data_IF_016165570418
#
_entry.id   IF_016165570418
#
_cell.length_a   1.000
_cell.length_b   1.000
_cell.length_c   1.000
_cell.angle_alpha   90.00
_cell.angle_beta   90.00
_cell.angle_gamma   90.00
#
_symmetry.space_group_name_H-M   'P 1'
#
loop_
_entity.id
_entity.type
_entity.pdbx_description
1 polymer ?
#
# COMPACT_ATOMS: atom_id res chain seq x y z
N UNK A 1 9.09 -31.93 29.45
CA UNK A 1 7.50 -32.41 28.40
C UNK A 1 6.60 -31.74 29.18
N UNK A 2 6.38 -30.88 29.95
CA UNK A 2 4.89 -29.88 30.08
C UNK A 2 5.00 -29.00 28.68
N UNK A 3 6.21 -28.26 28.25
CA UNK A 3 6.05 -27.29 27.56
C UNK A 3 5.96 -27.99 26.13
N UNK A 4 6.56 -29.11 25.75
CA UNK A 4 6.17 -29.71 24.72
C UNK A 4 4.79 -30.15 24.03
N UNK A 5 4.16 -30.48 25.13
CA UNK A 5 2.35 -30.72 25.36
C UNK A 5 1.94 -29.56 25.26
N UNK A 6 2.26 -28.41 26.01
CA UNK A 6 1.51 -27.19 25.50
C UNK A 6 1.60 -26.55 24.28
N UNK A 7 3.36 -26.76 23.60
CA UNK A 7 3.26 -26.39 22.20
C UNK A 7 2.08 -27.16 21.14
N UNK A 8 2.15 -28.62 21.27
CA UNK A 8 1.43 -29.40 20.47
C UNK A 8 -0.08 -29.17 20.77
N UNK A 9 -0.40 -28.98 21.81
CA UNK A 9 -1.99 -28.38 21.69
C UNK A 9 -2.01 -27.54 21.66
N UNK A 10 -1.29 -26.29 21.46
CA UNK A 10 -1.84 -25.39 20.93
C UNK A 10 -1.69 -25.00 19.00
N UNK A 11 -0.96 -25.84 18.85
CA UNK A 11 -0.17 -25.84 17.28
C UNK A 11 -1.74 -26.54 17.09
N UNK A 12 -2.07 -28.04 17.38
CA UNK A 12 -3.45 -28.49 17.40
C UNK A 12 -5.06 -27.87 17.35
N UNK A 13 -4.80 -26.88 18.16
CA UNK A 13 -6.04 -25.96 18.12
C UNK A 13 -5.51 -24.75 17.07
N UNK A 14 -4.74 -24.15 16.92
CA UNK A 14 -4.35 -23.11 15.93
C UNK A 14 -4.63 -23.60 14.67
N UNK A 15 -4.21 -25.41 14.25
CA UNK A 15 -4.30 -25.67 13.06
C UNK A 15 -6.32 -26.46 12.80
N UNK A 16 -7.05 -26.31 13.80
CA UNK A 16 -7.91 -26.53 13.83
C UNK A 16 -9.17 -25.14 13.37
N UNK A 17 -8.31 -24.06 14.09
CA UNK A 17 -8.85 -22.96 13.50
C UNK A 17 -8.48 -21.90 12.51
N UNK A 18 -7.69 -22.81 11.96
CA UNK A 18 -6.75 -22.02 10.84
C UNK A 18 -7.69 -23.16 9.36
N UNK A 19 -8.34 -24.34 9.51
CA UNK A 19 -9.01 -25.43 8.70
C UNK A 19 -10.25 -24.44 8.68
N UNK A 20 -11.17 -23.71 9.51
CA UNK A 20 -12.53 -22.97 9.45
C UNK A 20 -12.63 -22.15 8.92
N UNK A 21 -10.79 -21.46 8.26
CA UNK A 21 -11.19 -19.82 7.68
C UNK A 21 -10.81 -20.12 6.46
N UNK A 22 -11.65 -20.72 5.66
CA UNK A 22 -11.81 -20.38 3.85
C UNK A 22 -12.11 -19.22 3.78
N UNK A 23 -11.29 -18.00 4.28
CA UNK A 23 -11.57 -16.64 4.20
C UNK A 23 -11.51 -15.90 2.87
N UNK A 24 -12.95 -15.67 2.28
CA UNK A 24 -12.62 -14.82 1.18
C UNK A 24 -11.43 -13.42 1.64
N UNK A 25 -10.46 -13.27 0.93
CA UNK A 25 -9.62 -12.33 0.82
C UNK A 25 -10.56 -11.26 0.13
N UNK A 26 -11.32 -10.20 0.44
CA UNK A 26 -11.81 -8.70 -0.22
C UNK A 26 -11.40 -8.78 -0.71
N UNK A 27 -11.12 -8.39 -2.23
CA UNK A 27 -10.00 -7.30 -3.10
C UNK A 27 -10.75 -6.39 -2.49
N UNK A 28 -9.04 -5.24 -2.25
CA UNK A 28 -9.21 -3.77 -1.76
C UNK A 28 -8.87 -3.26 -3.18
N UNK A 29 -10.05 -2.66 -4.19
CA UNK A 29 -9.75 -2.25 -5.08
C UNK A 29 -9.45 -0.86 -4.78
N UNK A 30 -8.70 -0.06 -4.43
CA UNK A 30 -8.91 1.55 -4.61
C UNK A 30 -9.11 2.17 -5.33
N UNK A 31 -9.79 3.30 -5.10
CA UNK A 31 -9.87 4.28 -6.38
C UNK A 31 -8.44 4.87 -6.77
N UNK A 32 -8.13 4.87 -8.41
CA UNK A 32 -6.65 5.17 -8.95
C UNK A 32 -6.79 6.81 -9.65
N UNK A 33 -6.50 7.78 -9.21
CA UNK A 33 -6.05 9.05 -9.75
C UNK A 33 -4.24 8.96 -9.90
N UNK A 34 -4.06 8.74 -11.70
CA UNK A 34 -2.97 9.15 -12.15
C UNK A 34 -3.22 10.56 -12.67
N UNK A 35 -1.99 11.45 -12.40
CA UNK A 35 -1.43 12.56 -13.64
C UNK A 35 -0.06 12.50 -14.10
N UNK A 36 0.01 12.01 -15.20
CA UNK A 36 1.45 12.40 -15.82
C UNK A 36 1.67 13.41 -16.56
N UNK A 37 2.66 14.16 -16.37
CA UNK A 37 3.13 14.88 -17.38
C UNK A 37 3.49 14.42 -18.41
N UNK A 38 2.90 15.19 -19.69
CA UNK A 38 3.75 14.16 -21.07
C UNK A 38 4.14 15.60 -21.57
N UNK A 39 3.71 16.92 -21.50
CA UNK A 39 4.53 18.57 -22.11
C UNK A 39 4.64 19.46 -20.70
N UNK A 40 5.25 20.49 -20.81
CA UNK A 40 4.70 21.61 -19.85
C UNK A 40 3.44 21.84 -19.54
N UNK A 41 3.16 21.85 -18.39
CA UNK A 41 2.12 21.67 -17.77
C UNK A 41 1.18 21.11 -18.33
N UNK A 42 1.15 20.14 -18.80
CA UNK A 42 -0.18 19.15 -19.64
C UNK A 42 -0.19 17.95 -18.82
N UNK A 43 -0.74 17.36 -18.94
CA UNK A 43 -1.04 15.86 -18.01
C UNK A 43 -2.11 14.84 -18.32
N UNK A 44 -1.69 14.16 -18.56
CA UNK A 44 -2.22 12.70 -19.39
C UNK A 44 -3.05 12.32 -17.23
N UNK A 45 -4.18 13.05 -17.62
CA UNK A 45 -5.17 12.43 -16.18
C UNK A 45 -5.61 10.84 -16.65
N UNK A 46 -5.24 9.77 -15.52
CA UNK A 46 -6.04 8.61 -15.61
C UNK A 46 -7.14 8.58 -14.20
N UNK A 47 -8.60 8.51 -13.87
CA UNK A 47 -9.14 8.32 -13.13
C UNK A 47 -10.24 6.67 -12.67
N UNK A 48 -9.86 6.29 -11.97
CA UNK A 48 -10.07 4.87 -11.96
C UNK A 48 -11.21 4.68 -11.16
N UNK A 49 -12.32 4.27 -10.78
CA UNK A 49 -13.33 3.88 -9.95
C UNK A 49 -13.62 2.80 -9.93
N UNK A 50 -13.51 2.34 -8.67
CA UNK A 50 -14.35 0.95 -8.47
C UNK A 50 -16.03 1.03 -8.63
N UNK A 51 -16.20 0.05 -9.50
CA UNK A 51 -18.12 -0.10 -9.92
C UNK A 51 -18.48 -1.78 -9.15
N UNK A 52 -19.70 -1.64 -9.31
CA UNK A 52 -20.13 -3.42 -9.16
C UNK A 52 -21.51 -3.16 -9.95
N UNK A 53 -21.06 -3.77 -10.92
CA UNK A 53 -22.12 -3.62 -12.17
C UNK A 53 -22.02 -2.16 -12.50
N UNK A 54 -23.34 -1.85 -13.05
CA UNK A 54 -23.27 -0.41 -13.77
C UNK A 54 -23.62 0.37 -12.56
N UNK A 55 -23.01 0.24 -11.66
CA UNK A 55 -23.24 0.87 -10.40
C UNK A 55 -21.74 1.58 -10.02
N UNK A 56 -21.39 2.85 -10.18
CA UNK A 56 -20.11 3.66 -9.61
C UNK A 56 -20.19 3.80 -8.67
N UNK A 57 -19.35 4.14 -7.65
CA UNK A 57 -18.82 5.23 -6.58
C UNK A 57 -19.03 6.52 -7.21
N UNK A 58 -19.71 7.21 -6.37
CA UNK A 58 -20.08 8.40 -6.85
C UNK A 58 -18.49 9.53 -6.52
N UNK A 59 -17.51 9.56 -6.37
CA UNK A 59 -16.30 8.97 -6.60
C UNK A 59 -15.64 10.60 -7.51
N UNK A 60 -15.54 11.81 -7.53
CA UNK A 60 -14.89 13.09 -8.18
C UNK A 60 -13.83 13.53 -8.07
N UNK A 61 -12.65 12.93 -8.95
CA UNK A 61 -11.40 14.06 -8.95
C UNK A 61 -11.45 15.60 -9.40
N UNK A 62 -11.32 16.21 -8.06
CA UNK A 62 -11.48 18.02 -8.18
C UNK A 62 -10.44 18.36 -8.27
N UNK A 63 -9.31 18.90 -9.52
CA UNK A 63 -8.34 19.01 -9.77
C UNK A 63 -8.41 20.83 -9.53
N UNK A 64 -7.28 21.41 -9.49
CA UNK A 64 -6.71 22.61 -9.54
C UNK A 64 -7.67 23.61 -10.55
N UNK A 65 -8.14 25.13 -9.75
CA UNK A 65 -8.71 25.52 -10.75
C UNK A 65 -8.03 26.26 -11.93
N UNK A 66 -6.93 25.89 -11.74
CA UNK A 66 -5.32 26.14 -13.12
C UNK A 66 -5.64 25.27 -14.16
N UNK A 67 -6.03 24.12 -13.99
CA UNK A 67 -6.25 22.97 -15.28
C UNK A 67 -7.45 22.99 -15.85
N UNK A 68 -7.53 22.97 -17.06
CA UNK A 68 -7.98 23.09 -18.21
C UNK A 68 -8.75 22.22 -18.85
N UNK A 69 -9.44 21.17 -19.11
CA UNK A 69 -9.83 20.29 -20.04
C UNK A 69 -9.46 20.48 -21.82
N UNK A 70 -8.55 20.09 -22.48
CA UNK A 70 -7.74 20.03 -23.38
C UNK A 70 -8.96 18.50 -24.12
N UNK A 71 -9.21 17.64 -23.79
CA UNK A 71 -9.69 16.81 -24.64
C UNK A 71 -11.18 16.60 -24.07
N UNK A 72 -11.90 15.83 -24.64
CA UNK A 72 -13.26 14.97 -24.20
C UNK A 72 -13.21 14.13 -23.69
N UNK A 73 -13.21 14.05 -21.53
CA UNK A 73 -13.29 12.78 -20.93
C UNK A 73 -13.70 11.53 -21.79
N UNK A 74 -12.89 10.56 -21.83
CA UNK A 74 -13.38 9.12 -22.67
C UNK A 74 -13.45 8.16 -21.60
N UNK A 75 -14.87 7.41 -20.90
CA UNK A 75 -14.99 6.81 -19.79
C UNK A 75 -15.39 5.03 -20.67
N UNK A 76 -14.61 4.23 -20.09
CA UNK A 76 -14.50 2.56 -20.43
C UNK A 76 -15.01 2.04 -19.09
N UNK A 77 -16.14 0.88 -18.95
CA UNK A 77 -15.96 0.13 -18.00
C UNK A 77 -15.08 -1.13 -18.30
N UNK A 78 -14.58 -1.44 -17.61
CA UNK A 78 -13.46 -2.90 -17.95
C UNK A 78 -13.00 -3.21 -16.25
N UNK A 79 -14.02 -4.74 -16.29
CA UNK A 79 -13.81 -5.35 -14.85
C UNK A 79 -14.13 -5.00 -14.02
N UNK A 80 -15.49 -4.39 -13.81
CA UNK A 80 -16.08 -3.53 -12.76
C UNK A 80 -15.10 -2.42 -12.16
N UNK A 81 -14.43 -1.19 -13.03
CA UNK A 81 -13.56 -0.84 -12.59
C UNK A 81 -13.94 0.88 -13.92
N UNK A 82 -14.65 1.58 -13.33
CA UNK A 82 -15.07 2.60 -14.36
C UNK A 82 -13.58 3.64 -14.28
N UNK A 83 -12.91 3.49 -16.00
CA UNK A 83 -11.91 4.36 -16.17
C UNK A 83 -12.18 5.31 -17.28
N UNK A 84 -11.93 6.75 -16.81
CA UNK A 84 -11.91 7.38 -17.52
C UNK A 84 -10.72 8.02 -17.71
N UNK A 85 -10.22 8.66 -19.39
CA UNK A 85 -9.20 9.01 -19.15
C UNK A 85 -9.10 10.34 -20.15
N UNK A 86 -8.35 11.64 -19.67
CA UNK A 86 -8.53 12.77 -20.31
C UNK A 86 -7.03 13.82 -20.14
N UNK A 87 -6.68 14.60 -21.37
CA UNK A 87 -5.54 15.72 -21.27
C UNK A 87 -6.17 17.07 -20.46
N UNK A 88 -5.60 17.49 -19.69
CA UNK A 88 -5.33 18.53 -18.88
C UNK A 88 -4.08 19.96 -19.07
N UNK A 89 -4.81 21.01 -19.01
CA UNK A 89 -3.22 21.86 -19.23
C UNK A 89 -3.47 22.82 -18.04
N UNK A 90 -2.87 22.88 -17.06
CA UNK A 90 -2.46 23.52 -15.66
C UNK A 90 -1.79 25.19 -16.30
N UNK A 91 -2.40 25.98 -16.25
CA UNK A 91 -1.67 27.29 -16.71
C UNK A 91 -0.63 27.20 -15.35
N UNK A 92 -1.08 27.54 -14.30
CA UNK A 92 0.16 27.96 -13.25
C UNK A 92 0.94 26.24 -12.72
N UNK A 93 0.96 25.53 -13.67
CA UNK A 93 1.28 23.82 -13.37
C UNK A 93 1.00 23.54 -11.94
N UNK A 94 1.29 22.36 -11.33
CA UNK A 94 0.46 21.36 -10.61
C UNK A 94 1.44 21.52 -9.43
N UNK A 95 2.38 22.24 -9.20
CA UNK A 95 2.75 22.65 -7.51
C UNK A 95 2.27 23.42 -7.02
N UNK A 96 2.67 23.48 -5.56
CA UNK A 96 1.63 24.42 -4.69
C UNK A 96 0.58 24.30 -4.84
N UNK A 97 -0.47 23.38 -5.48
CA UNK A 97 -1.92 23.50 -5.79
C UNK A 97 -2.74 21.87 -4.89
N UNK A 98 -3.59 22.20 -4.54
CA UNK A 98 -4.12 21.24 -3.84
C UNK A 98 -5.69 20.45 -4.72
N UNK A 99 -5.33 19.16 -4.45
CA UNK A 99 -6.35 18.53 -5.06
C UNK A 99 -7.12 18.02 -4.14
N UNK A 100 -8.48 17.54 -4.26
CA UNK A 100 -9.14 16.81 -3.73
C UNK A 100 -10.11 15.66 -4.28
N UNK A 101 -10.68 14.71 -3.56
CA UNK A 101 -11.44 13.91 -3.90
C UNK A 101 -12.96 13.89 -3.33
N UNK A 102 -13.87 14.29 -4.57
CA UNK A 102 -14.66 14.77 -3.47
C UNK A 102 -16.34 12.90 -3.39
N UNK A 103 -16.55 13.22 -2.53
CA UNK A 103 -17.55 11.95 -2.38
C UNK A 103 -16.69 10.97 -1.43
N UNK A 104 -15.35 11.18 -1.31
CA UNK A 104 -14.37 9.92 -0.42
C UNK A 104 -14.91 10.04 1.11
N UNK A 105 -15.26 10.93 1.43
CA UNK A 105 -15.78 11.03 3.28
C UNK A 105 -16.86 9.96 3.70
N UNK A 106 -17.67 9.71 2.29
CA UNK A 106 -18.77 9.02 2.49
C UNK A 106 -18.57 7.58 2.14
N UNK A 107 -17.98 7.40 1.53
CA UNK A 107 -17.28 5.84 0.96
C UNK A 107 -16.38 5.30 2.11
N UNK A 108 -15.92 4.01 2.40
CA UNK A 108 -15.57 2.73 3.07
C UNK A 108 -14.10 2.70 2.18
N UNK A 109 -13.63 3.54 1.28
CA UNK A 109 -12.84 3.21 -0.12
C UNK A 109 -11.57 4.27 0.02
N UNK A 110 -10.50 3.47 -0.21
CA UNK A 110 -9.21 5.01 -0.32
C UNK A 110 -9.11 4.92 -2.02
N UNK A 111 -8.30 6.10 -2.17
CA UNK A 111 -7.79 6.61 -3.49
C UNK A 111 -6.48 6.99 -3.04
N UNK A 112 -5.38 6.02 -4.46
CA UNK A 112 -4.09 6.53 -4.44
C UNK A 112 -4.08 7.17 -5.58
N UNK A 113 -3.50 8.48 -4.84
CA UNK A 113 -2.97 9.35 -6.30
C UNK A 113 -1.66 9.17 -6.18
N UNK A 114 -0.90 9.11 -7.51
CA UNK A 114 -0.10 8.88 -8.24
C UNK A 114 0.38 10.88 -9.09
N UNK A 115 1.45 11.21 -8.80
CA UNK A 115 1.39 12.27 -10.04
C UNK A 115 3.46 12.05 -10.25
N UNK A 116 3.37 11.99 -11.71
CA UNK A 116 4.90 12.01 -12.57
C UNK A 116 4.64 13.14 -13.46
N UNK A 117 6.14 13.59 -13.05
CA UNK A 117 6.70 14.67 -13.49
C UNK A 117 7.59 14.46 -14.58
N UNK A 118 7.81 15.62 -15.64
CA UNK A 118 8.88 15.50 -16.39
C UNK A 118 10.11 15.34 -16.09
N UNK A 119 10.42 15.89 -14.74
CA UNK A 119 11.88 15.59 -14.68
C UNK A 119 11.75 13.86 -13.85
N UNK A 120 11.20 13.47 -14.09
CA UNK A 120 10.65 11.59 -13.77
C UNK A 120 10.77 11.32 -12.39
N UNK A 121 10.65 12.79 -11.65
CA UNK A 121 10.09 12.66 -10.16
C UNK A 121 8.54 12.44 -9.65
N UNK A 122 8.45 11.46 -9.38
CA UNK A 122 6.69 10.70 -8.89
C UNK A 122 6.90 10.45 -7.54
N UNK A 123 5.02 11.21 -7.15
CA UNK A 123 4.40 11.17 -5.74
C UNK A 123 3.69 10.34 -5.78
N UNK A 124 3.49 9.54 -5.09
CA UNK A 124 2.50 8.30 -4.45
C UNK A 124 1.77 9.17 -3.20
N UNK A 125 0.48 9.10 -3.33
CA UNK A 125 -0.17 9.17 -1.56
C UNK A 125 -1.33 8.66 -1.52
N UNK A 126 -1.98 8.03 -0.24
CA UNK A 126 -3.10 7.20 -0.01
C UNK A 126 -3.83 8.19 0.26
N UNK A 127 -4.88 8.93 -0.30
CA UNK A 127 -6.29 9.75 0.11
C UNK A 127 -7.18 8.60 1.00
N UNK A 128 -7.82 8.80 2.12
CA UNK A 128 -8.20 8.64 2.73
C UNK A 128 -9.98 9.02 3.14
N UNK A 129 -10.68 8.34 3.48
CA UNK A 129 -12.02 8.76 3.89
C UNK A 129 -12.14 10.42 4.88
N UNK A 130 -10.97 10.10 5.32
CA UNK A 130 -10.59 11.33 7.07
C UNK A 130 -9.72 12.29 6.86
N UNK A 131 -9.12 11.72 5.17
CA UNK A 131 -8.12 12.51 4.66
C UNK A 131 -8.23 12.73 2.87
N UNK A 132 -9.01 13.52 3.09
CA UNK A 132 -9.64 13.37 1.25
C UNK A 132 -8.54 14.45 -0.02
N UNK A 133 -7.66 15.41 0.53
CA UNK A 133 -7.17 16.49 0.02
C UNK A 133 -5.64 16.27 0.38
N UNK A 134 -5.21 16.76 -1.01
CA UNK A 134 -3.58 16.66 -0.87
C UNK A 134 -3.07 17.31 -1.40
N UNK A 135 -2.16 18.26 -0.78
CA UNK A 135 -1.03 19.45 -1.31
C UNK A 135 0.42 19.54 -1.93
N UNK A 136 -0.10 19.65 -3.23
CA UNK A 136 1.53 18.91 -4.19
C UNK A 136 2.44 19.59 -3.90
N UNK A 137 3.58 19.29 -3.11
CA UNK A 137 4.44 19.77 -3.33
C UNK A 137 5.76 20.14 -3.68
N UNK A 138 6.21 21.86 -4.02
CA UNK A 138 7.09 22.23 -4.68
C UNK A 138 8.69 21.70 -5.26
N UNK A 139 8.68 21.36 -4.13
CA UNK A 139 10.27 20.54 -3.42
C UNK A 139 10.13 19.04 -2.73
N UNK A 140 10.22 17.92 -2.78
CA UNK A 140 10.48 16.85 -2.09
C UNK A 140 11.73 16.98 -1.93
N UNK A 141 12.17 17.21 -0.61
CA UNK A 141 13.65 16.94 0.30
C UNK A 141 13.83 15.11 0.41
N UNK A 142 14.90 14.66 -0.12
CA UNK A 142 15.23 12.75 0.48
C UNK A 142 15.09 12.69 1.63
N UNK A 143 15.24 13.71 2.59
CA UNK A 143 15.16 13.59 4.18
C UNK A 143 13.79 13.71 4.46
N UNK A 144 12.72 14.36 4.00
CA UNK A 144 11.64 14.40 4.22
C UNK A 144 10.98 12.96 4.02
N UNK A 145 11.32 12.95 2.55
CA UNK A 145 10.53 11.34 2.03
C UNK A 145 11.33 10.14 2.71
N UNK A 146 12.39 10.10 3.12
CA UNK A 146 12.94 9.29 4.15
C UNK A 146 12.31 9.25 5.64
N UNK A 147 11.86 10.19 6.40
CA UNK A 147 10.80 10.84 7.61
C UNK A 147 9.86 10.16 7.36
N UNK A 148 9.12 10.39 6.28
CA UNK A 148 7.86 9.97 6.21
C UNK A 148 7.42 8.80 6.22
N UNK A 149 8.31 7.74 5.10
CA UNK A 149 8.33 6.54 5.01
C UNK A 149 8.79 5.58 6.44
N UNK A 150 9.63 5.76 7.09
CA UNK A 150 9.99 5.65 8.02
C UNK A 150 8.88 5.84 8.90
N UNK A 151 8.59 7.08 9.29
CA UNK A 151 7.61 6.97 10.61
C UNK A 151 5.83 6.23 9.73
N UNK A 152 5.48 6.22 8.51
CA UNK A 152 4.59 5.12 8.12
C UNK A 152 4.71 3.65 8.07
N UNK A 153 6.18 3.16 8.28
CA UNK A 153 6.74 2.01 9.06
C UNK A 153 6.62 1.15 9.65
N UNK A 154 6.90 2.40 10.96
CA UNK A 154 6.75 2.16 12.36
C UNK A 154 5.09 2.22 12.57
N UNK A 155 4.62 2.87 12.31
CA UNK A 155 2.40 2.95 12.37
C UNK A 155 2.34 1.75 11.69
N UNK A 156 2.76 1.06 10.35
CA UNK A 156 2.39 -0.32 10.24
C UNK A 156 2.72 -1.33 11.03
N UNK A 157 4.08 -1.15 11.52
CA UNK A 157 4.16 -2.57 12.66
C UNK A 157 3.67 -2.23 13.90
N UNK A 158 3.16 -1.20 14.08
CA UNK A 158 2.62 -1.17 15.34
C UNK A 158 0.76 -1.00 15.57
N UNK A 159 0.28 -1.32 14.16
CA UNK A 159 -0.91 -1.43 13.52
C UNK A 159 -1.29 -2.56 13.16
N UNK A 160 -0.27 -3.49 12.62
CA UNK A 160 -0.23 -4.72 12.09
C UNK A 160 -0.50 -5.83 12.74
N UNK A 161 -1.86 -6.24 12.27
CA UNK A 161 -1.73 -7.71 13.28
C UNK A 161 -0.61 -8.74 13.28
N UNK A 162 -0.44 -8.83 11.73
CA UNK A 162 0.25 -10.14 11.37
C UNK A 162 1.26 -10.07 12.23
N UNK A 163 1.72 -8.43 12.06
CA UNK A 163 3.21 -8.48 12.99
C UNK A 163 3.49 -8.72 14.33
N UNK A 164 2.45 -8.41 14.82
CA UNK A 164 2.16 -8.67 16.50
C UNK A 164 1.94 -10.08 16.32
N UNK A 165 1.41 -10.57 15.46
CA UNK A 165 1.27 -12.17 15.68
C UNK A 165 2.58 -12.95 15.26
N UNK A 166 3.12 -12.40 14.77
CA UNK A 166 4.48 -12.95 14.17
C UNK A 166 5.60 -12.84 15.32
N UNK A 167 5.74 -11.62 16.11
CA UNK A 167 6.53 -11.30 17.21
C UNK A 167 5.93 -12.41 17.99
N UNK A 168 4.58 -12.18 18.66
CA UNK A 168 3.86 -13.42 19.31
C UNK A 168 4.52 -14.54 19.22
N UNK A 169 4.13 -15.29 17.90
CA UNK A 169 4.87 -16.59 17.05
C UNK A 169 6.83 -16.38 17.74
N UNK A 170 7.52 -15.56 17.72
CA UNK A 170 8.82 -15.20 17.66
C UNK A 170 8.97 -15.76 19.48
N UNK A 171 8.33 -15.61 20.24
CA UNK A 171 8.28 -15.14 21.55
C UNK A 171 7.98 -16.84 22.31
N UNK A 172 7.03 -17.49 21.69
CA UNK A 172 6.69 -18.80 21.93
C UNK A 172 8.01 -19.86 21.58
N UNK A 173 8.78 -19.30 20.79
CA UNK A 173 9.37 -20.52 19.67
C UNK A 173 10.88 -20.03 20.61
N UNK A 174 11.14 -18.85 20.30
CA UNK A 174 12.47 -18.74 20.39
C UNK A 174 13.05 -18.62 22.01
N UNK A 175 14.48 -19.42 22.21
CA UNK A 175 14.41 -19.66 24.44
C UNK A 175 15.40 -18.80 24.36
N UNK A 176 15.37 -17.51 24.11
CA UNK A 176 16.57 -16.93 25.16
C UNK A 176 15.97 -15.15 24.40
N UNK A 177 16.50 -13.81 25.41
CA UNK A 177 15.79 -12.79 25.35
C UNK A 177 17.13 -12.40 23.99
N UNK A 178 18.38 -12.66 23.91
CA UNK A 178 19.59 -12.42 23.37
C UNK A 178 19.10 -12.99 21.94
N UNK A 179 18.87 -14.00 21.61
CA UNK A 179 18.47 -14.61 20.49
C UNK A 179 17.05 -14.44 19.84
N UNK A 180 16.24 -14.28 20.69
CA UNK A 180 14.90 -13.51 20.06
C UNK A 180 15.31 -12.13 19.84
N UNK A 181 16.25 -11.35 19.87
CA UNK A 181 16.54 -9.86 19.96
C UNK A 181 17.41 -9.86 18.26
N UNK A 182 18.60 -11.07 18.51
CA UNK A 182 19.15 -11.24 16.85
C UNK A 182 17.83 -11.18 15.73
N UNK A 183 16.97 -12.17 16.02
CA UNK A 183 15.94 -12.81 14.81
C UNK A 183 15.45 -11.65 14.29
N UNK A 184 14.28 -10.87 15.37
CA UNK A 184 13.54 -9.63 15.49
C UNK A 184 14.76 -9.01 14.26
N UNK A 185 15.88 -8.35 14.62
CA UNK A 185 16.65 -7.86 14.49
C UNK A 185 17.30 -8.04 12.53
N UNK A 186 17.27 -9.38 12.76
CA UNK A 186 17.55 -10.11 11.74
C UNK A 186 16.53 -9.80 10.11
N UNK A 187 15.53 -10.19 10.31
CA UNK A 187 14.14 -10.34 9.85
C UNK A 187 13.78 -9.02 9.18
N UNK A 188 13.70 -7.73 10.26
CA UNK A 188 13.97 -6.22 10.24
C UNK A 188 14.40 -6.00 9.42
N UNK A 189 16.03 -6.18 9.45
CA UNK A 189 16.81 -5.53 8.35
C UNK A 189 17.15 -6.08 6.90
N UNK A 190 16.96 -7.77 6.77
CA UNK A 190 16.51 -8.29 5.52
C UNK A 190 15.07 -7.91 5.07
N UNK A 191 13.93 -7.58 5.37
CA UNK A 191 13.26 -7.01 4.95
C UNK A 191 13.05 -5.70 4.33
N UNK A 192 13.77 -4.33 4.89
CA UNK A 192 14.29 -3.47 4.89
C UNK A 192 15.08 -3.40 3.47
N UNK A 193 15.91 -4.16 3.34
CA UNK A 193 17.00 -4.27 2.12
C UNK A 193 15.95 -4.64 1.35
N UNK A 194 15.33 -4.87 1.02
CA UNK A 194 14.49 -5.90 -0.06
C UNK A 194 13.25 -4.53 -0.55
N UNK A 195 12.94 -4.39 0.44
CA UNK A 195 11.84 -2.71 0.16
C UNK A 195 12.83 -1.94 -0.53
N UNK A 196 13.90 -1.90 0.03
CA UNK A 196 14.82 -0.48 -0.59
C UNK A 196 14.91 -1.07 -2.38
N UNK A 197 15.66 -2.28 -2.20
CA UNK A 197 15.52 -2.95 -3.38
C UNK A 197 14.36 -2.89 -4.71
N UNK A 198 13.14 -3.09 -4.46
CA UNK A 198 12.33 -3.37 -4.49
C UNK A 198 12.22 -1.78 -5.16
N UNK A 199 11.69 -0.66 -4.27
CA UNK A 199 11.34 0.80 -4.29
C UNK A 199 12.28 1.97 -5.03
N UNK A 200 13.51 0.93 -4.87
CA UNK A 200 14.64 1.61 -6.30
C UNK A 200 14.86 0.79 -7.72
N UNK A 201 13.65 -0.01 -7.92
CA UNK A 201 13.61 -0.29 -9.06
C UNK A 201 15.00 -1.41 -9.36
N UNK A 202 15.57 -1.94 -8.41
CA UNK A 202 16.56 -2.56 -8.16
C UNK A 202 16.48 -3.73 -8.76
N UNK A 203 15.07 -4.47 -8.36
CA UNK A 203 14.86 -5.63 -7.81
C UNK A 203 13.21 -5.67 -8.11
N UNK A 204 12.77 -6.64 -9.74
CA UNK A 204 10.82 -6.78 -9.72
C UNK A 204 10.29 -7.86 -9.46
N UNK A 205 10.25 -8.43 -8.29
CA UNK A 205 9.42 -9.83 -7.71
C UNK A 205 8.22 -9.95 -7.48
N UNK A 206 7.11 -10.24 -8.26
CA UNK A 206 5.73 -10.30 -7.89
C UNK A 206 5.55 -10.81 -6.48
N UNK A 207 4.73 -9.95 -5.76
CA UNK A 207 4.59 -10.09 -4.31
C UNK A 207 3.87 -11.51 -3.80
N UNK A 208 3.06 -12.22 -4.65
CA UNK A 208 2.61 -13.23 -3.96
C UNK A 208 4.02 -14.36 -4.02
N UNK A 209 4.77 -15.05 -4.87
CA UNK A 209 6.15 -15.93 -3.97
C UNK A 209 6.88 -15.68 -2.95
N UNK A 210 6.89 -13.48 -3.09
CA UNK A 210 7.68 -13.54 -1.78
C UNK A 210 6.90 -13.21 -0.25
N UNK A 211 5.56 -13.65 -0.31
CA UNK A 211 4.95 -13.97 0.76
C UNK A 211 4.99 -15.01 1.12
N UNK A 212 4.82 -16.10 0.17
CA UNK A 212 4.99 -17.23 0.57
C UNK A 212 6.40 -17.83 1.11
N UNK A 213 7.62 -17.29 0.41
CA UNK A 213 8.54 -17.92 1.24
C UNK A 213 8.93 -17.45 2.39
N UNK A 214 8.30 -16.12 2.69
CA UNK A 214 8.47 -15.43 3.83
C UNK A 214 7.58 -16.51 5.03
N UNK A 215 6.11 -16.91 4.73
CA UNK A 215 5.83 -17.85 5.54
C UNK A 215 6.15 -19.09 5.76
N UNK A 216 6.91 -19.88 4.62
CA UNK A 216 7.39 -20.74 5.04
C UNK A 216 9.14 -21.22 5.72
N UNK A 217 9.52 -19.83 5.16
CA UNK A 217 10.86 -19.68 6.23
C UNK A 217 10.52 -19.54 7.81
N UNK A 218 9.23 -18.90 8.00
CA UNK A 218 8.95 -19.21 9.81
C UNK A 218 8.22 -20.12 9.89
N UNK A 219 8.08 -21.28 9.24
CA UNK A 219 7.24 -22.70 9.08
C UNK A 219 8.58 -23.21 9.52
N UNK A 220 9.72 -23.18 8.75
CA UNK A 220 11.12 -23.69 8.80
C UNK A 220 11.69 -23.98 10.03
N UNK A 221 11.57 -22.23 10.48
CA UNK A 221 11.92 -22.10 11.61
C UNK A 221 11.74 -22.57 12.88
N UNK A 222 10.70 -22.47 12.97
CA UNK A 222 9.29 -23.07 14.03
C UNK A 222 10.37 -25.14 14.02
N UNK A 223 9.86 -25.46 13.04
CA UNK A 223 10.40 -26.64 12.75
C UNK A 223 11.89 -26.94 13.42
N UNK A 224 13.04 -26.24 13.22
CA UNK A 224 14.01 -26.34 13.39
C UNK A 224 14.32 -26.02 15.22
N UNK A 225 13.57 -25.24 16.01
CA UNK A 225 13.78 -24.68 16.88
C UNK A 225 13.38 -25.77 18.15
N UNK A 226 12.30 -26.94 17.73
CA UNK A 226 11.43 -27.96 18.55
C UNK A 226 11.75 -29.28 18.34
#
# INVERSE_FOLDING_TARGET
>A
MLRRTVFYLCLSCLLQFFISSISIADEIRPGYLELKENSENTFSVIWKVPAKGDKKLALYANLPASCQDKTQPYAQLINDAYIQRRIVACDQGLLEQTLSIAGLATTNTDVLLRIEFLNGSSQSVLLTPTDNTFDIPAHTSSLQIAGTYTWLGITHILLGVDHLLFVFALLLIVTGKRQLLWTITAFTFAHSITLAGATLGLVYIPQQPVEAVIALSILFLAMEIV
#
